data_IF_910268707890
#
_entry.id   IF_910268707890
#
_cell.length_a   1.000
_cell.length_b   1.000
_cell.length_c   1.000
_cell.angle_alpha   90.00
_cell.angle_beta   90.00
_cell.angle_gamma   90.00
#
_symmetry.space_group_name_H-M   'P 1'
#
loop_
_entity.id
_entity.type
_entity.pdbx_description
1 polymer ?
#
# COMPACT_ATOMS: atom_id res chain seq x y z
N UNK A 1 -6.79 -40.74 40.90
CA UNK A 1 -5.83 -39.36 40.41
C UNK A 1 -6.42 -38.87 39.37
N UNK A 2 -6.85 -37.46 39.02
CA UNK A 2 -7.64 -37.39 37.84
C UNK A 2 -6.51 -36.29 37.74
N UNK A 3 -5.84 -36.63 36.24
CA UNK A 3 -4.92 -35.29 35.83
C UNK A 3 -5.78 -34.31 35.00
N UNK A 4 -6.14 -33.15 35.84
CA UNK A 4 -6.67 -32.11 34.67
C UNK A 4 -5.60 -31.39 33.92
N UNK A 5 -5.53 -31.59 32.65
CA UNK A 5 -4.90 -30.94 31.42
C UNK A 5 -5.56 -29.18 31.37
N UNK A 6 -5.04 -28.21 32.01
CA UNK A 6 -5.72 -26.89 31.74
C UNK A 6 -4.79 -26.60 30.29
N UNK A 7 -5.36 -26.87 29.63
CA UNK A 7 -5.24 -26.39 27.87
C UNK A 7 -4.94 -24.73 28.35
N UNK A 8 -3.72 -24.49 28.63
CA UNK A 8 -3.03 -22.53 28.47
C UNK A 8 -3.26 -22.58 26.90
N UNK A 9 -4.69 -21.34 26.64
CA UNK A 9 -4.65 -21.17 25.45
C UNK A 9 -3.65 -20.20 24.95
N UNK A 10 -2.63 -20.33 24.15
CA UNK A 10 -1.79 -19.27 23.92
C UNK A 10 -2.56 -18.02 22.82
N UNK A 11 -2.59 -16.62 24.03
CA UNK A 11 -3.13 -15.82 23.62
C UNK A 11 -1.89 -14.93 22.50
N UNK A 12 -2.05 -15.73 21.28
CA UNK A 12 -1.80 -14.87 20.04
C UNK A 12 -2.03 -13.11 19.94
N UNK A 13 -1.00 -12.67 20.53
CA UNK A 13 -1.42 -11.23 20.36
C UNK A 13 -1.75 -10.70 19.76
N UNK A 14 -2.45 -9.88 19.20
CA UNK A 14 -3.00 -9.32 18.36
C UNK A 14 -1.90 -8.13 18.14
N UNK A 15 -2.19 -8.30 16.48
CA UNK A 15 -1.23 -7.37 15.56
C UNK A 15 -1.39 -6.27 15.84
N UNK A 16 -0.67 -5.70 16.09
CA UNK A 16 -1.54 -4.12 15.50
C UNK A 16 -0.61 -2.83 15.48
N UNK A 17 -1.33 -1.94 14.78
CA UNK A 17 -0.27 -0.60 13.87
C UNK A 17 1.18 0.01 14.73
N UNK A 18 1.07 -0.50 16.04
CA UNK A 18 2.12 -0.20 17.08
C UNK A 18 3.37 -0.87 16.47
N UNK A 19 3.08 -2.42 16.69
CA UNK A 19 4.14 -3.36 16.13
C UNK A 19 4.61 -3.25 15.38
N UNK A 20 3.86 -2.23 14.18
CA UNK A 20 4.24 -2.42 12.51
C UNK A 20 4.95 -1.29 12.55
N UNK A 21 4.86 0.14 13.44
CA UNK A 21 5.41 1.52 13.83
C UNK A 21 6.71 1.16 14.27
N UNK A 22 7.08 0.11 15.35
CA UNK A 22 8.07 0.11 15.69
C UNK A 22 8.95 -0.83 15.70
N UNK A 23 8.89 -1.32 14.62
CA UNK A 23 9.57 -2.46 13.89
C UNK A 23 10.66 -1.56 13.02
N UNK A 24 12.00 -1.14 13.71
CA UNK A 24 13.27 -0.75 13.34
C UNK A 24 13.75 -1.11 12.24
N UNK A 25 13.46 -2.80 11.60
CA UNK A 25 14.23 -3.24 10.49
C UNK A 25 13.17 -2.99 9.07
N UNK A 26 12.21 -2.25 9.20
CA UNK A 26 11.64 -2.47 8.29
C UNK A 26 11.51 -2.17 6.91
N UNK A 27 10.98 -2.62 5.73
CA UNK A 27 11.52 -2.64 4.46
C UNK A 27 10.12 -3.47 3.84
N UNK A 28 10.24 -3.04 2.73
CA UNK A 28 8.83 -3.88 1.68
C UNK A 28 9.41 -4.96 1.77
N UNK A 29 9.67 -5.55 1.64
CA UNK A 29 9.97 -7.35 1.68
C UNK A 29 9.24 -7.81 3.04
N UNK A 30 9.70 -6.92 4.04
CA UNK A 30 9.13 -7.58 5.95
C UNK A 30 8.07 -6.95 5.71
N UNK A 31 7.48 -5.90 5.29
CA UNK A 31 6.25 -5.39 5.47
C UNK A 31 5.34 -6.03 4.67
N UNK A 32 5.86 -7.00 3.37
CA UNK A 32 5.03 -7.64 3.12
C UNK A 32 5.07 -9.00 3.42
N UNK A 33 5.68 -9.53 4.14
CA UNK A 33 5.84 -10.42 5.07
C UNK A 33 4.62 -10.63 6.09
N UNK A 34 3.91 -9.65 6.68
CA UNK A 34 3.31 -9.23 8.03
C UNK A 34 2.31 -9.36 7.50
N UNK A 35 1.60 -9.50 6.44
CA UNK A 35 0.48 -9.71 5.36
C UNK A 35 0.16 -11.29 4.96
N UNK A 36 1.22 -11.69 5.00
CA UNK A 36 0.79 -13.01 4.32
C UNK A 36 -0.08 -14.23 4.97
N UNK A 37 -0.70 -13.66 5.60
CA UNK A 37 -2.12 -14.77 6.16
C UNK A 37 -3.60 -13.53 6.39
N UNK A 38 -3.51 -12.25 5.57
CA UNK A 38 -4.21 -11.80 5.28
C UNK A 38 -5.35 -12.17 4.36
N UNK A 39 -6.74 -11.78 4.28
CA UNK A 39 -7.34 -12.26 3.55
C UNK A 39 -7.92 -11.30 2.30
N UNK A 40 -8.11 -11.38 1.23
CA UNK A 40 -8.79 -10.50 0.52
C UNK A 40 -10.38 -10.34 0.78
N UNK A 41 -11.06 -9.22 1.09
CA UNK A 41 -12.19 -8.63 0.68
C UNK A 41 -12.68 -7.71 0.27
N UNK A 42 -13.61 -6.94 -1.04
CA UNK A 42 -14.05 -5.86 -0.89
C UNK A 42 -15.32 -5.61 0.07
N UNK A 43 -14.75 -4.25 0.64
CA UNK A 43 -15.61 -3.78 1.61
C UNK A 43 -16.42 -2.49 0.73
N UNK A 44 -17.44 -1.57 1.57
CA UNK A 44 -17.92 -0.77 1.01
C UNK A 44 -17.62 1.04 1.62
N UNK A 45 -16.31 0.88 2.38
CA UNK A 45 -15.54 2.11 2.43
C UNK A 45 -14.31 2.60 1.79
N UNK A 46 -13.96 3.75 1.54
CA UNK A 46 -12.85 3.80 0.44
C UNK A 46 -11.76 3.37 1.08
N UNK A 47 -11.84 3.34 1.82
CA UNK A 47 -10.12 2.76 3.03
C UNK A 47 -11.13 2.42 4.53
N UNK A 48 -9.85 1.22 5.00
CA UNK A 48 -10.45 1.10 6.34
C UNK A 48 -9.74 1.61 7.18
N UNK A 49 -10.57 2.03 8.51
CA UNK A 49 -9.33 1.98 10.29
C UNK A 49 -8.26 1.45 9.75
N UNK A 50 -6.96 1.67 9.98
CA UNK A 50 -5.58 0.57 10.15
C UNK A 50 -5.66 -0.67 10.91
N UNK A 51 -6.59 0.17 12.69
CA UNK A 51 -6.72 -1.05 13.07
C UNK A 51 -7.72 -2.17 12.89
N UNK A 52 -8.62 -1.43 12.49
CA UNK A 52 -10.15 -2.63 11.75
C UNK A 52 -9.34 -3.66 11.14
N UNK A 53 -8.32 -2.85 9.89
CA UNK A 53 -7.77 -3.42 9.31
C UNK A 53 -6.66 -4.49 9.95
N UNK A 54 -6.05 -4.48 10.91
CA UNK A 54 -5.19 -5.44 11.26
C UNK A 54 -5.83 -6.38 12.06
N UNK A 55 -6.98 -5.81 12.65
CA UNK A 55 -7.40 -6.73 13.75
C UNK A 55 -8.29 -7.78 13.12
N UNK A 56 -8.99 -7.32 11.74
CA UNK A 56 -9.77 -8.15 10.78
C UNK A 56 -8.80 -9.14 10.19
N UNK A 57 -7.86 -8.63 9.52
CA UNK A 57 -7.06 -9.43 8.72
C UNK A 57 -7.64 -9.50 7.19
N UNK A 58 -8.33 -8.55 6.87
CA UNK A 58 -9.14 -8.47 5.61
C UNK A 58 -8.96 -6.93 5.10
N UNK A 59 -8.69 -6.97 3.98
CA UNK A 59 -8.75 -5.63 2.95
C UNK A 59 -8.80 -6.21 1.78
N UNK A 60 -8.91 -5.29 0.63
CA UNK A 60 -8.81 -4.85 -0.76
C UNK A 60 -7.72 -4.14 -0.45
N UNK A 61 -7.56 -3.85 -2.24
CA UNK A 61 -6.19 -3.76 -2.49
C UNK A 61 -5.65 -2.27 -2.24
N UNK A 62 -6.63 -1.39 -1.88
CA UNK A 62 -6.52 0.21 -1.42
C UNK A 62 -6.09 0.18 0.01
N UNK A 63 -6.67 -1.10 0.91
CA UNK A 63 -6.16 -0.82 2.06
C UNK A 63 -4.70 -1.37 2.39
N UNK A 64 -4.27 -2.35 1.66
CA UNK A 64 -3.05 -3.12 1.42
C UNK A 64 -2.19 -1.85 0.75
N UNK A 65 -2.17 -1.08 -0.17
CA UNK A 65 -1.57 0.05 -0.97
C UNK A 65 -1.61 0.91 0.38
N UNK A 66 -2.41 1.47 0.71
CA UNK A 66 -2.24 2.90 1.67
C UNK A 66 -1.87 2.36 3.35
N UNK A 67 -1.64 1.09 3.62
CA UNK A 67 -0.95 0.67 4.70
C UNK A 67 0.33 0.66 4.57
N UNK A 68 0.59 0.31 3.18
CA UNK A 68 2.50 0.23 2.61
C UNK A 68 2.52 1.61 2.43
N UNK A 69 2.19 2.14 2.16
CA UNK A 69 2.29 3.43 2.54
C UNK A 69 2.71 4.56 3.50
N UNK A 70 1.44 4.26 4.46
CA UNK A 70 1.71 5.10 5.52
C UNK A 70 2.83 4.47 6.50
N UNK A 71 3.03 2.96 6.01
CA UNK A 71 4.64 2.57 7.04
C UNK A 71 5.46 2.45 6.76
N UNK A 72 5.87 2.64 5.48
CA UNK A 72 7.36 2.46 4.82
C UNK A 72 8.13 3.71 4.21
N UNK A 73 6.62 5.02 4.38
CA UNK A 73 7.14 6.52 4.53
C UNK A 73 8.12 7.12 5.81
N UNK A 74 7.49 6.69 6.80
CA UNK A 74 7.54 6.25 8.29
C UNK A 74 9.49 6.18 8.75
N UNK A 75 9.46 5.38 8.00
CA UNK A 75 10.65 3.82 8.07
C UNK A 75 11.57 5.18 6.42
N UNK A 76 11.28 6.00 6.17
CA UNK A 76 11.87 7.20 5.30
C UNK A 76 11.96 6.60 3.94
N UNK A 77 11.04 5.25 3.33
CA UNK A 77 11.33 5.16 1.83
C UNK A 77 9.91 6.15 1.03
N UNK A 78 10.35 6.54 -0.47
CA UNK A 78 9.65 7.46 -0.85
C UNK A 78 8.39 6.07 -1.31
N UNK A 79 7.05 6.59 -1.26
CA UNK A 79 6.22 5.73 -1.61
C UNK A 79 5.50 6.24 -2.53
N UNK A 80 4.35 5.94 -3.63
CA UNK A 80 3.60 6.40 -4.55
C UNK A 80 2.47 5.78 -4.34
N UNK A 81 1.23 5.82 -4.18
CA UNK A 81 0.31 5.40 -4.20
C UNK A 81 -0.14 5.54 -5.24
N UNK A 82 -1.03 4.21 -6.42
CA UNK A 82 -1.10 4.19 -7.82
C UNK A 82 -2.47 3.54 -8.15
N UNK A 83 -3.66 3.93 -8.21
CA UNK A 83 -4.80 3.34 -8.88
C UNK A 83 -4.69 3.06 -10.20
N UNK A 84 -4.76 2.58 -11.00
CA UNK A 84 -4.84 1.45 -12.17
C UNK A 84 -6.27 0.96 -12.69
N UNK A 85 -7.27 1.73 -13.38
CA UNK A 85 -8.71 1.48 -14.10
C UNK A 85 -8.58 0.41 -15.73
N UNK A 86 -8.83 -0.94 -15.40
CA UNK A 86 -9.13 -1.75 -16.38
C UNK A 86 -10.20 -1.93 -17.19
N UNK A 87 -9.56 -2.28 -18.76
CA UNK A 87 -11.20 -2.60 -19.36
C UNK A 87 -11.25 -3.68 -18.91
N UNK A 88 -12.96 -3.71 -19.04
CA UNK A 88 -13.37 -4.88 -19.15
C UNK A 88 -13.58 -5.65 -17.50
N UNK A 89 -12.93 -4.52 -16.56
CA UNK A 89 -13.07 -4.66 -14.66
C UNK A 89 -14.05 -3.68 -14.16
N UNK A 90 -14.87 -4.17 -13.52
CA UNK A 90 -15.78 -2.86 -13.33
C UNK A 90 -15.18 -2.73 -11.92
N UNK A 91 -13.81 -2.27 -11.50
CA UNK A 91 -13.32 -2.26 -10.62
C UNK A 91 -11.53 -1.78 -10.96
N UNK A 92 -10.95 -0.74 -10.44
CA UNK A 92 -9.53 -0.20 -10.09
C UNK A 92 -8.61 -1.37 -9.14
N UNK A 93 -7.78 -1.32 -10.00
CA UNK A 93 -7.27 -2.15 -8.59
C UNK A 93 -5.60 -1.10 -8.09
N UNK A 94 -5.04 -1.19 -7.23
CA UNK A 94 -4.47 0.13 -6.39
C UNK A 94 -2.77 -0.83 -5.78
N UNK A 95 -1.62 -0.17 -5.97
CA UNK A 95 -0.51 -0.98 -5.66
C UNK A 95 0.22 0.47 -5.15
N UNK A 96 1.10 0.06 -4.10
CA UNK A 96 2.24 0.86 -3.33
C UNK A 96 3.71 0.51 -3.98
N UNK A 97 3.72 1.77 -4.63
CA UNK A 97 5.22 2.06 -5.38
C UNK A 97 6.48 2.21 -4.55
N UNK A 98 7.75 1.95 -4.93
CA UNK A 98 8.78 2.05 -3.51
C UNK A 98 9.77 2.61 -5.14
N UNK A 99 10.17 3.77 -4.84
CA UNK A 99 10.92 4.71 -5.23
C UNK A 99 12.48 3.87 -5.74
N UNK A 100 12.74 3.61 -4.09
CA UNK A 100 14.49 3.15 -4.21
C UNK A 100 14.07 1.82 -4.59
N UNK A 101 13.63 1.21 -4.83
CA UNK A 101 13.21 -0.53 -5.08
C UNK A 101 13.00 -0.46 -6.90
N UNK A 102 12.54 0.68 -7.28
CA UNK A 102 12.22 0.52 -8.49
C UNK A 102 11.12 -0.31 -8.53
N UNK A 103 10.20 -1.12 -7.52
CA UNK A 103 8.93 -1.76 -7.50
C UNK A 103 8.09 -1.42 -7.20
N UNK A 104 6.77 -2.09 -7.32
CA UNK A 104 5.31 -2.30 -6.71
C UNK A 104 4.98 -3.70 -6.00
N UNK A 105 4.41 -3.03 -4.41
CA UNK A 105 4.09 -3.63 -3.60
C UNK A 105 2.41 -3.84 -4.28
N UNK A 106 1.77 -5.31 -4.29
CA UNK A 106 0.45 -5.73 -5.06
C UNK A 106 0.43 -6.90 -3.76
N UNK A 107 -1.13 -6.75 -3.40
CA UNK A 107 -1.21 -7.75 -2.58
C UNK A 107 -2.28 -8.59 -3.15
N UNK A 108 -2.69 -8.21 -4.44
CA UNK A 108 -3.80 -8.97 -5.07
C UNK A 108 -3.08 -9.93 -5.93
N UNK A 109 -1.87 -9.81 -6.44
CA UNK A 109 -1.20 -10.60 -6.85
C UNK A 109 -0.16 -11.39 -5.68
N UNK A 110 -0.35 -12.39 -5.33
CA UNK A 110 -0.23 -13.00 -4.01
C UNK A 110 1.21 -13.81 -5.22
N UNK A 111 1.29 -14.23 -6.08
CA UNK A 111 2.71 -14.76 -6.81
C UNK A 111 3.89 -13.52 -6.82
N UNK A 112 3.59 -12.16 -6.36
CA UNK A 112 4.43 -11.41 -6.58
C UNK A 112 4.45 -10.23 -5.25
N UNK A 113 3.29 -10.86 -4.44
CA UNK A 113 3.55 -9.82 -3.12
C UNK A 113 4.38 -9.85 -2.04
N UNK A 114 5.26 -11.09 -1.73
CA UNK A 114 6.50 -11.37 -1.40
C UNK A 114 7.31 -11.22 -2.17
N UNK A 115 7.48 -10.85 -3.53
CA UNK A 115 8.65 -10.54 -4.03
C UNK A 115 7.99 -8.91 -4.54
N UNK A 116 8.76 -7.85 -4.67
CA UNK A 116 8.06 -6.51 -4.98
C UNK A 116 8.35 -7.13 -6.74
N UNK A 117 7.56 -6.60 -6.95
CA UNK A 117 7.42 -6.54 -9.09
C UNK A 117 7.91 -5.07 -9.78
N UNK A 118 9.35 -5.35 -9.89
CA UNK A 118 10.01 -4.51 -10.59
C UNK A 118 9.00 -3.56 -11.56
N UNK A 119 9.69 -2.40 -11.91
CA UNK A 119 9.36 -1.57 -12.80
C UNK A 119 9.72 -0.28 -12.82
N UNK A 120 9.46 0.58 -13.92
CA UNK A 120 9.89 1.87 -14.24
C UNK A 120 9.36 2.86 -13.42
N UNK A 121 9.69 3.73 -13.36
CA UNK A 121 9.18 5.05 -12.21
C UNK A 121 8.01 5.72 -13.24
N UNK A 122 7.67 5.67 -14.38
CA UNK A 122 6.50 6.47 -14.96
C UNK A 122 5.62 5.70 -14.61
N UNK A 123 4.19 6.24 -14.29
CA UNK A 123 3.08 5.92 -14.12
C UNK A 123 2.71 5.24 -15.27
N UNK A 124 2.55 5.56 -16.65
CA UNK A 124 2.11 4.53 -17.57
C UNK A 124 2.80 3.03 -17.64
N UNK A 125 4.19 3.09 -17.30
CA UNK A 125 4.98 1.60 -17.02
C UNK A 125 4.29 1.12 -15.89
N UNK A 126 4.25 1.61 -14.61
CA UNK A 126 3.25 0.72 -13.69
C UNK A 126 2.31 0.29 -13.77
N UNK A 127 1.28 1.21 -14.51
CA UNK A 127 -0.14 0.74 -14.87
C UNK A 127 -0.32 -0.32 -15.99
N UNK A 128 1.04 -0.30 -17.14
CA UNK A 128 0.95 -1.18 -17.96
C UNK A 128 1.65 -2.52 -17.10
N UNK A 129 2.51 -2.54 -16.90
CA UNK A 129 2.31 -3.94 -15.52
C UNK A 129 1.51 -4.18 -15.27
N UNK A 130 1.02 -3.49 -13.99
CA UNK A 130 -0.36 -4.00 -13.26
C UNK A 130 -1.78 -4.89 -14.24
N UNK A 131 -1.93 -4.16 -14.83
CA UNK A 131 -2.97 -4.65 -16.02
C UNK A 131 -2.21 -5.58 -16.20
N UNK A 132 -1.04 -5.98 -16.89
CA UNK A 132 -1.02 -7.57 -17.25
C UNK A 132 -0.69 -8.87 -16.18
N UNK A 133 -0.94 -8.59 -14.85
CA UNK A 133 -0.51 -9.40 -13.91
C UNK A 133 -2.18 -9.72 -13.99
N UNK A 134 -3.45 -8.86 -14.42
CA UNK A 134 -4.80 -9.55 -14.82
C UNK A 134 -5.37 -10.30 -15.74
N UNK A 135 -4.11 -10.34 -16.96
CA UNK A 135 -4.40 -10.49 -18.62
C UNK A 135 -5.29 -9.58 -18.96
N UNK A 136 -5.37 -7.90 -18.76
CA UNK A 136 -6.45 -6.92 -18.51
C UNK A 136 -4.93 -5.82 -19.65
N UNK A 137 -6.24 -4.95 -19.99
CA UNK A 137 -5.63 -3.21 -20.80
C UNK A 137 -6.21 -2.62 -19.58
N UNK A 138 -5.92 -1.31 -19.70
CA UNK A 138 -6.00 -0.01 -18.36
C UNK A 138 -6.71 0.69 -19.44
N UNK A 139 -6.88 1.72 -18.85
CA UNK A 139 -8.22 3.12 -19.59
C UNK A 139 -7.04 4.73 -18.89
N UNK A 140 -6.94 4.47 -17.73
CA UNK A 140 -6.16 5.81 -16.85
C UNK A 140 -5.64 4.88 -15.63
N UNK A 141 -4.66 5.55 -15.12
CA UNK A 141 -4.03 5.40 -14.36
C UNK A 141 -3.86 6.48 -13.39
N UNK A 142 -4.09 6.82 -11.81
CA UNK A 142 -3.45 7.93 -10.80
C UNK A 142 -2.66 7.72 -10.05
N UNK A 143 -1.78 8.37 -9.86
CA UNK A 143 -1.38 8.84 -8.78
C UNK A 143 -1.84 9.50 -7.50
N UNK A 144 -2.16 8.89 -6.38
CA UNK A 144 -2.86 9.69 -5.09
C UNK A 144 -2.30 10.11 -4.36
N UNK A 145 -2.72 10.76 -3.08
CA UNK A 145 -1.98 10.43 -1.55
C UNK A 145 -3.72 10.15 -0.53
N UNK A 146 -2.98 9.85 0.39
CA UNK A 146 -4.27 9.23 1.35
C UNK A 146 -3.77 9.86 2.89
N UNK A 147 -4.22 10.43 3.44
CA UNK A 147 -4.29 10.45 5.03
C UNK A 147 -5.38 10.44 6.03
N UNK A 148 -5.01 9.10 6.54
CA UNK A 148 -5.79 8.76 7.37
C UNK A 148 -6.48 9.60 8.64
N UNK A 149 -5.62 10.48 9.65
CA UNK A 149 -6.20 12.03 9.97
C UNK A 149 -7.57 12.05 9.91
N UNK A 150 -7.88 12.73 8.67
CA UNK A 150 -8.81 13.06 7.68
C UNK A 150 -9.51 12.39 6.82
N UNK A 151 -9.38 11.26 6.54
CA UNK A 151 -9.51 9.88 5.52
C UNK A 151 -9.66 10.81 3.77
N UNK A 152 -8.72 11.80 3.52
CA UNK A 152 -8.67 12.33 2.44
C UNK A 152 -7.87 11.43 1.64
N UNK A 153 -8.43 11.45 0.48
CA UNK A 153 -8.03 10.97 -0.88
C UNK A 153 -7.67 11.69 -1.71
N UNK A 154 -6.60 12.88 -2.29
CA UNK A 154 -6.32 13.33 -3.34
C UNK A 154 -5.56 13.06 -4.79
N UNK A 155 -5.83 13.37 -5.69
CA UNK A 155 -5.74 12.74 -7.30
C UNK A 155 -4.25 13.86 -6.95
N UNK A 156 -3.19 13.48 -7.27
CA UNK A 156 -2.09 14.08 -7.65
C UNK A 156 -1.76 14.16 -9.34
N UNK A 157 -1.75 13.17 -10.04
CA UNK A 157 -1.35 13.04 -11.30
C UNK A 157 -2.38 12.23 -11.94
N UNK A 158 -3.12 12.41 -13.42
CA UNK A 158 -3.34 10.93 -13.57
C UNK A 158 -2.81 11.09 -15.57
N UNK A 159 -2.75 9.51 -15.69
CA UNK A 159 -2.53 9.44 -16.98
C UNK A 159 -3.58 8.64 -18.07
N UNK A 160 -4.17 8.87 -19.42
CA UNK A 160 -4.70 8.14 -19.82
C UNK A 160 -3.81 7.11 -20.82
N UNK A 161 -3.95 6.29 -21.46
CA UNK A 161 -3.69 5.23 -22.09
C UNK A 161 -3.45 5.78 -23.71
N UNK A 162 -4.50 6.30 -23.97
CA UNK A 162 -4.50 6.95 -25.38
C UNK A 162 -3.79 7.89 -25.35
N UNK A 163 -3.20 8.84 -24.56
CA UNK A 163 -2.49 9.93 -24.64
C UNK A 163 -1.16 9.83 -25.21
N UNK A 164 -0.46 10.44 -25.90
CA UNK A 164 0.66 10.65 -26.45
C UNK A 164 1.66 10.57 -25.52
N UNK A 165 2.68 9.55 -25.13
CA UNK A 165 4.20 9.51 -24.24
C UNK A 165 4.52 10.53 -23.54
N UNK A 166 4.45 11.65 -24.79
CA UNK A 166 5.31 12.81 -24.73
C UNK A 166 4.30 14.12 -23.53
N UNK A 167 3.14 13.87 -23.28
CA UNK A 167 2.28 14.39 -22.81
C UNK A 167 2.39 13.75 -21.14
N UNK A 168 3.09 12.44 -20.69
CA UNK A 168 2.84 12.00 -19.82
C UNK A 168 3.90 12.78 -18.70
N UNK A 169 3.31 13.37 -17.73
CA UNK A 169 3.20 14.39 -16.76
C UNK A 169 4.81 13.72 -15.91
N UNK A 170 4.86 12.40 -15.75
CA UNK A 170 5.83 11.78 -15.12
C UNK A 170 7.77 11.48 -16.40
N UNK A 171 7.19 12.62 -17.49
CA UNK A 171 8.35 12.30 -18.35
C UNK A 171 9.40 13.10 -18.12
N UNK A 172 9.01 14.17 -17.37
CA UNK A 172 10.13 15.35 -16.73
C UNK A 172 11.22 14.95 -15.26
N UNK A 173 10.53 13.74 -15.18
CA UNK A 173 11.15 13.72 -13.54
C UNK A 173 10.08 13.88 -12.13
N UNK A 174 10.26 12.99 -11.36
CA UNK A 174 9.64 12.80 -9.91
C UNK A 174 9.82 14.38 -9.24
N UNK A 175 8.78 15.09 -8.77
CA UNK A 175 9.04 16.32 -7.59
C UNK A 175 9.37 15.45 -6.41
N UNK A 176 9.83 15.36 -5.91
CA UNK A 176 10.06 15.08 -4.40
C UNK A 176 8.55 15.37 -3.84
N UNK A 177 7.94 13.99 -2.83
CA UNK A 177 7.07 14.24 -2.09
C UNK A 177 7.25 15.06 -1.30
N UNK A 178 6.14 16.08 -0.80
CA UNK A 178 6.07 17.42 0.31
C UNK A 178 6.27 15.97 1.61
N UNK A 179 7.30 16.44 2.05
CA UNK A 179 8.01 16.08 3.77
C UNK A 179 6.54 16.00 4.21
N UNK A 180 5.91 15.08 4.78
CA UNK A 180 5.01 15.11 6.50
C UNK A 180 5.91 16.06 6.98
N UNK A 181 5.07 16.76 8.01
CA UNK A 181 5.22 17.70 8.92
C UNK A 181 6.06 16.42 10.09
N UNK A 182 7.17 16.29 10.91
CA UNK A 182 7.49 15.59 11.81
C UNK A 182 6.52 15.67 13.17
N UNK A 183 6.20 14.92 13.94
CA UNK A 183 5.60 14.92 15.00
C UNK A 183 6.19 15.61 15.64
N UNK A 184 5.86 17.01 16.56
CA UNK A 184 6.33 17.92 17.12
C UNK A 184 6.36 16.68 18.78
N UNK A 185 8.01 16.89 19.16
CA UNK A 185 8.33 16.30 20.38
C UNK A 185 7.65 16.94 21.27
N UNK A 186 6.95 16.06 22.23
CA UNK A 186 6.65 16.85 23.57
C UNK A 186 7.37 17.35 24.57
N UNK A 187 7.22 18.67 24.67
CA UNK A 187 7.77 19.37 25.77
C UNK A 187 7.86 18.56 27.09
N UNK A 188 8.52 18.34 27.80
CA UNK A 188 8.80 18.12 28.87
C UNK A 188 9.02 19.32 29.88
N UNK A 189 7.58 19.59 30.37
CA UNK A 189 7.65 21.08 31.50
C UNK A 189 8.36 20.49 32.62
N UNK A 190 9.53 20.85 32.91
CA UNK A 190 9.79 20.79 34.86
C UNK A 190 8.97 21.84 35.52
#
# INVERSE_FOLDING_TARGET
LLILFTLAAARTEAFTLANLLEDNKMNPKRFAGYFEDFDFSVHPFDVQDPEVFLETRTGDCIDYAVMADYVLRRDGFATRLIRVEMVGKNMGHAVCYVTENHAFLDYNNRKYFSKLTRSGMRLREIATLVADTFNANWTFASEFTYNYNDSVKRIVMTVVKTDPPDTDPDAGGVPAPPAHPTPATPSTHE
#
